data_IF_846612814338
#
_entry.id   IF_846612814338
#
_cell.length_a   1.000
_cell.length_b   1.000
_cell.length_c   1.000
_cell.angle_alpha   90.00
_cell.angle_beta   90.00
_cell.angle_gamma   90.00
#
_symmetry.space_group_name_H-M   'P 1'
#
loop_
_entity.id
_entity.type
_entity.pdbx_description
1 polymer ?
#
# COMPACT_ATOMS: atom_id res chain seq x y z
N UNK A 1 -2.70 58.07 25.83
CA UNK A 1 -1.85 56.98 25.14
C UNK A 1 -2.23 55.61 26.40
N UNK A 2 -2.30 54.23 25.35
CA UNK A 2 -2.52 53.08 26.17
C UNK A 2 -3.73 52.67 26.14
N UNK A 3 -4.00 51.97 24.49
CA UNK A 3 -5.05 50.91 23.85
C UNK A 3 -4.78 49.37 24.47
N UNK A 4 -5.14 48.59 25.36
CA UNK A 4 -5.39 47.58 25.58
C UNK A 4 -6.05 46.84 24.03
N UNK A 5 -5.64 46.47 23.50
CA UNK A 5 -5.84 45.39 21.90
C UNK A 5 -5.63 44.25 22.56
N UNK A 6 -6.99 43.98 23.26
CA UNK A 6 -7.19 42.21 23.42
C UNK A 6 -7.07 41.77 21.90
N UNK A 7 -5.89 41.37 21.22
CA UNK A 7 -5.81 40.51 20.66
C UNK A 7 -6.20 39.00 20.77
N UNK A 8 -7.19 37.95 21.23
CA UNK A 8 -7.42 36.80 21.02
C UNK A 8 -7.00 36.56 19.66
N UNK A 9 -5.55 35.87 19.30
CA UNK A 9 -4.88 35.31 18.34
C UNK A 9 -5.73 33.69 18.53
N UNK A 10 -7.26 33.53 17.90
CA UNK A 10 -7.33 32.10 18.05
C UNK A 10 -6.53 31.78 16.40
N UNK A 11 -5.20 31.05 17.43
CA UNK A 11 -4.76 30.01 16.86
C UNK A 11 -5.27 28.84 15.86
N UNK A 12 -5.78 29.27 14.80
CA UNK A 12 -6.91 28.30 13.87
C UNK A 12 -5.77 26.48 14.29
N UNK A 13 -6.17 25.44 15.08
CA UNK A 13 -5.67 24.72 15.11
C UNK A 13 -4.95 24.29 13.64
N UNK A 14 -3.61 24.45 13.50
CA UNK A 14 -3.03 24.15 12.25
C UNK A 14 -3.22 22.66 12.29
N UNK A 15 -4.29 22.22 11.14
CA UNK A 15 -4.70 21.09 10.92
C UNK A 15 -3.62 20.63 10.10
N UNK A 16 -2.46 19.95 9.95
CA UNK A 16 -1.16 19.91 9.14
C UNK A 16 -2.04 18.40 8.95
N UNK A 17 -2.84 18.48 7.48
CA UNK A 17 -3.03 16.72 6.68
C UNK A 17 -1.56 16.02 7.33
N UNK A 18 -2.47 14.90 7.27
CA UNK A 18 -1.49 13.40 7.38
C UNK A 18 -1.09 13.64 6.00
N UNK A 19 0.38 13.25 6.05
CA UNK A 19 1.45 13.35 5.17
C UNK A 19 1.53 11.58 5.08
N UNK A 20 0.60 11.42 3.81
CA UNK A 20 0.78 9.74 3.18
C UNK A 20 2.26 9.82 2.96
N UNK A 21 3.07 8.48 3.43
CA UNK A 21 3.74 8.11 3.57
C UNK A 21 4.12 7.94 2.17
N UNK A 22 5.49 8.73 1.00
CA UNK A 22 5.49 8.35 0.02
C UNK A 22 5.39 6.89 -0.35
N UNK A 23 4.66 6.47 -1.34
CA UNK A 23 4.74 4.97 -1.63
C UNK A 23 5.46 5.14 -3.16
N UNK A 24 6.09 3.94 -2.67
CA UNK A 24 7.71 4.47 -4.11
C UNK A 24 6.40 4.40 -5.67
N UNK A 25 6.28 4.81 -5.75
CA UNK A 25 5.89 5.44 -7.32
C UNK A 25 6.61 4.55 -8.67
N UNK A 26 7.94 4.77 -7.73
CA UNK A 26 9.22 3.90 -8.65
C UNK A 26 9.20 2.50 -8.87
N UNK A 27 8.75 1.63 -7.65
CA UNK A 27 8.41 0.49 -7.28
C UNK A 27 7.75 -0.07 -7.71
N UNK A 28 5.85 0.72 -8.05
CA UNK A 28 5.26 0.33 -8.69
C UNK A 28 5.33 0.13 -10.22
N UNK A 29 6.15 1.14 -10.70
CA UNK A 29 6.55 1.12 -12.20
C UNK A 29 7.51 0.04 -12.51
N UNK A 30 8.47 -0.22 -11.85
CA UNK A 30 8.87 -1.38 -11.86
C UNK A 30 8.89 -2.43 -11.63
N UNK A 31 7.89 -3.02 -10.98
CA UNK A 31 6.68 -3.90 -11.02
C UNK A 31 6.02 -4.35 -11.89
N UNK A 32 5.33 -3.08 -12.42
CA UNK A 32 4.49 -3.09 -13.89
C UNK A 32 5.69 -3.52 -15.02
N UNK A 33 6.65 -2.42 -15.39
CA UNK A 33 7.44 -3.01 -16.02
C UNK A 33 7.78 -4.72 -15.97
N UNK A 34 8.15 -5.27 -15.00
CA UNK A 34 8.77 -6.49 -14.79
C UNK A 34 7.23 -7.11 -15.42
N UNK A 35 5.57 -7.13 -14.98
CA UNK A 35 5.21 -8.01 -15.25
C UNK A 35 4.71 -7.79 -16.88
N UNK A 36 5.07 -7.10 -18.11
CA UNK A 36 5.20 -6.69 -19.05
C UNK A 36 6.22 -7.36 -19.91
N UNK A 37 7.50 -8.03 -19.36
CA UNK A 37 8.14 -8.88 -19.74
C UNK A 37 8.04 -10.43 -19.24
N UNK A 38 7.02 -10.75 -18.86
CA UNK A 38 6.55 -11.98 -18.31
C UNK A 38 5.93 -12.60 -19.75
N UNK A 39 5.74 -14.07 -19.60
CA UNK A 39 4.86 -14.62 -20.92
C UNK A 39 3.13 -14.66 -20.13
N UNK A 40 2.07 -14.53 -20.81
CA UNK A 40 0.57 -14.25 -20.49
C UNK A 40 0.49 -15.05 -19.02
N UNK A 41 0.64 -16.46 -19.13
CA UNK A 41 0.77 -17.37 -17.59
C UNK A 41 1.16 -17.10 -16.30
N UNK A 42 2.72 -16.44 -16.71
CA UNK A 42 3.52 -15.98 -15.54
C UNK A 42 2.50 -14.62 -15.03
N UNK A 43 2.28 -13.95 -16.24
CA UNK A 43 2.14 -12.80 -15.53
C UNK A 43 0.80 -12.70 -14.52
N UNK A 44 -0.19 -13.82 -15.10
CA UNK A 44 -1.60 -14.11 -14.29
C UNK A 44 -1.15 -14.53 -12.87
N UNK A 45 -0.97 -15.30 -12.64
CA UNK A 45 0.43 -16.14 -11.57
C UNK A 45 0.84 -15.00 -10.79
N UNK A 46 1.54 -14.22 -11.06
CA UNK A 46 2.15 -12.75 -10.61
C UNK A 46 1.07 -12.16 -10.15
N UNK A 47 0.33 -11.56 -11.20
CA UNK A 47 -1.28 -10.62 -10.35
C UNK A 47 -1.93 -11.23 -9.72
N UNK A 48 -1.95 -12.93 -9.34
CA UNK A 48 -2.85 -12.98 -8.79
C UNK A 48 -2.21 -13.60 -6.90
N UNK A 49 -1.24 -12.96 -7.06
CA UNK A 49 -0.36 -13.00 -6.01
C UNK A 49 -0.07 -11.68 -5.72
N UNK A 50 -0.21 -10.39 -5.88
CA UNK A 50 -0.53 -8.59 -5.75
C UNK A 50 -1.59 -9.04 -5.20
N UNK A 51 -1.44 -7.93 -3.79
CA UNK A 51 -2.98 -7.47 -2.89
C UNK A 51 -3.13 -6.13 -3.70
N UNK A 52 -4.14 -6.00 -3.96
CA UNK A 52 -5.15 -4.76 -4.93
C UNK A 52 -4.75 -3.49 -3.95
N UNK A 53 -4.70 -3.37 -2.69
CA UNK A 53 -4.95 -2.38 -1.60
C UNK A 53 -3.28 -2.31 -1.22
N UNK A 54 -2.58 -2.54 -2.06
CA UNK A 54 -1.26 -2.22 -2.02
C UNK A 54 -0.64 -1.46 -3.20
N UNK A 55 -1.56 -1.45 -3.93
CA UNK A 55 -1.41 -0.77 -5.35
C UNK A 55 -1.84 1.20 -5.60
N UNK A 56 -1.44 1.62 -6.00
CA UNK A 56 -2.39 2.63 -6.17
C UNK A 56 -3.32 2.69 -7.27
N UNK A 57 -4.05 3.85 -7.55
CA UNK A 57 -5.70 3.44 -8.35
C UNK A 57 -5.01 3.54 -10.07
N UNK A 58 -3.64 3.83 -9.93
CA UNK A 58 -3.71 3.97 -11.81
C UNK A 58 -2.97 2.59 -11.84
N UNK A 59 -2.06 1.92 -10.73
CA UNK A 59 -1.01 0.87 -11.04
C UNK A 59 -2.38 -0.14 -10.85
N UNK A 60 -3.52 -0.50 -10.33
CA UNK A 60 -4.32 -1.35 -10.36
C UNK A 60 -5.14 -1.29 -11.50
N UNK A 61 -5.44 -0.17 -12.56
CA UNK A 61 -5.99 0.33 -13.83
C UNK A 61 -4.95 -0.56 -14.86
N UNK A 62 -3.71 0.24 -14.91
CA UNK A 62 -2.81 -1.01 -15.86
C UNK A 62 -2.44 -2.39 -15.51
N UNK A 63 -2.44 -2.91 -14.11
CA UNK A 63 -2.53 -4.27 -13.95
C UNK A 63 -3.97 -5.12 -14.09
N UNK A 64 -4.77 -4.35 -14.50
CA UNK A 64 -6.47 -5.49 -14.96
C UNK A 64 -6.37 -4.98 -16.20
N UNK A 65 -5.53 -4.22 -17.10
CA UNK A 65 -5.42 -4.27 -18.66
C UNK A 65 -4.48 -5.40 -19.18
N UNK A 66 -3.61 -5.29 -17.95
CA UNK A 66 -2.49 -6.38 -18.43
C UNK A 66 -3.45 -7.79 -18.02
N UNK A 67 -4.20 -7.85 -16.82
CA UNK A 67 -4.25 -9.35 -16.86
C UNK A 67 -5.56 -9.62 -17.44
N UNK A 68 -6.38 -8.59 -18.24
CA UNK A 68 -7.34 -9.16 -19.04
C UNK A 68 -6.61 -9.37 -20.11
N UNK A 69 -5.54 -8.93 -20.86
CA UNK A 69 -4.96 -9.26 -22.14
C UNK A 69 -3.92 -10.84 -22.09
N UNK A 70 -3.62 -10.81 -20.99
CA UNK A 70 -3.15 -12.25 -20.70
C UNK A 70 -3.85 -13.31 -20.33
N UNK A 71 -5.01 -12.86 -19.77
CA UNK A 71 -5.86 -13.86 -19.69
C UNK A 71 -6.64 -14.30 -21.04
N UNK A 72 -6.79 -13.22 -22.10
CA UNK A 72 -7.19 -14.21 -23.28
C UNK A 72 -6.17 -14.87 -24.47
N UNK A 73 -4.78 -14.55 -23.94
CA UNK A 73 -3.82 -15.44 -24.52
C UNK A 73 -2.87 -15.96 -23.63
N UNK A 74 -3.24 -16.71 -23.11
CA UNK A 74 -2.66 -17.36 -21.81
C UNK A 74 -2.03 -18.76 -22.46
N UNK A 75 -2.55 -18.93 -23.43
CA UNK A 75 -1.88 -20.48 -24.85
C UNK A 75 -1.30 -19.60 -25.66
N UNK A 76 -1.12 -18.37 -26.01
CA UNK A 76 -0.63 -18.03 -27.03
C UNK A 76 0.64 -17.60 -27.54
N UNK A 77 1.40 -17.71 -25.92
CA UNK A 77 2.59 -16.94 -25.91
C UNK A 77 2.65 -15.26 -26.57
N UNK A 78 1.67 -14.38 -26.46
CA UNK A 78 1.59 -13.01 -27.21
C UNK A 78 2.30 -12.20 -26.34
N UNK A 79 3.12 -11.28 -26.61
CA UNK A 79 3.46 -10.12 -25.78
C UNK A 79 2.65 -9.08 -25.00
N UNK A 80 2.59 -9.35 -23.96
CA UNK A 80 1.90 -8.42 -22.73
C UNK A 80 2.49 -6.94 -23.03
N UNK A 81 3.52 -6.22 -24.61
CA UNK A 81 4.29 -5.34 -24.93
C UNK A 81 3.64 -4.18 -24.10
N UNK A 82 4.16 -2.59 -23.83
CA UNK A 82 3.54 -1.87 -23.60
C UNK A 82 2.50 -1.29 -24.74
N UNK A 83 2.87 -1.62 -26.00
CA UNK A 83 1.68 -0.62 -26.72
C UNK A 83 0.31 -1.45 -27.03
N UNK A 84 0.26 -2.85 -26.99
CA UNK A 84 -0.79 -3.56 -26.53
C UNK A 84 -1.89 -3.38 -25.54
N UNK A 85 -1.14 -2.82 -24.21
CA UNK A 85 -1.65 -2.87 -23.02
C UNK A 85 -2.26 -0.90 -23.04
N UNK A 86 -1.64 -0.30 -23.27
CA UNK A 86 -2.18 1.09 -23.72
C UNK A 86 -3.18 0.84 -24.94
N UNK A 87 -3.37 0.03 -25.84
CA UNK A 87 -4.61 -0.11 -26.62
C UNK A 87 -5.70 -0.33 -25.77
N UNK A 88 -5.29 -1.45 -25.30
CA UNK A 88 -6.55 -1.82 -24.15
C UNK A 88 -6.97 -0.50 -23.15
N UNK A 89 -6.10 0.31 -22.61
CA UNK A 89 -6.32 1.00 -21.51
C UNK A 89 -7.48 2.58 -22.51
N UNK A 90 -6.78 2.70 -23.77
CA UNK A 90 -7.58 3.34 -24.61
C UNK A 90 -8.83 3.08 -24.92
N UNK A 91 -9.23 1.53 -25.21
CA UNK A 91 -10.64 0.98 -25.90
C UNK A 91 -11.61 1.20 -24.57
N UNK A 92 -10.54 0.94 -23.32
CA UNK A 92 -11.65 1.32 -22.15
C UNK A 92 -11.94 2.88 -21.66
N UNK A 93 -11.07 3.50 -22.03
CA UNK A 93 -11.55 5.07 -21.82
C UNK A 93 -10.47 5.49 -21.19
N UNK A 94 -9.26 4.70 -20.37
CA UNK A 94 -8.67 4.50 -19.14
C UNK A 94 -7.45 5.13 -19.77
N UNK A 95 -7.37 5.88 -21.29
CA UNK A 95 -6.48 6.14 -21.74
C UNK A 95 -7.05 7.49 -22.15
N UNK A 96 -7.23 8.53 -22.03
CA UNK A 96 -7.51 9.74 -22.32
C UNK A 96 -6.55 10.51 -22.43
N UNK A 97 -6.51 11.55 -23.62
CA UNK A 97 -5.56 12.44 -24.30
C UNK A 97 -5.04 13.30 -23.11
N UNK A 98 -6.40 13.66 -21.98
CA UNK A 98 -6.29 14.55 -21.32
C UNK A 98 -5.71 14.48 -19.87
N UNK A 99 -5.47 13.09 -19.79
CA UNK A 99 -5.34 12.18 -18.03
C UNK A 99 -3.61 12.37 -18.18
N UNK A 100 -2.95 13.17 -17.44
CA UNK A 100 -1.67 13.27 -17.31
C UNK A 100 -0.99 12.00 -16.62
N UNK A 101 -1.92 11.29 -15.30
CA UNK A 101 -1.14 10.20 -14.76
C UNK A 101 -1.63 9.01 -15.09
N UNK A 102 -2.28 8.69 -15.68
CA UNK A 102 -2.30 7.04 -16.24
C UNK A 102 -0.80 6.97 -17.18
N UNK A 103 -1.36 8.03 -18.02
CA UNK A 103 -0.10 8.54 -19.25
C UNK A 103 1.24 8.39 -18.77
N UNK A 104 1.73 9.34 -17.96
CA UNK A 104 2.92 9.43 -17.02
C UNK A 104 3.38 8.33 -16.36
N UNK A 105 2.66 7.39 -15.62
CA UNK A 105 2.66 6.45 -15.18
C UNK A 105 3.26 5.36 -16.29
N UNK A 106 2.33 5.51 -17.42
CA UNK A 106 2.73 4.67 -18.05
C UNK A 106 4.35 4.90 -19.13
N UNK A 107 4.53 6.21 -19.34
CA UNK A 107 5.78 6.29 -19.49
C UNK A 107 6.76 6.22 -19.31
N UNK A 108 6.95 6.06 -17.56
CA UNK A 108 7.79 6.14 -16.77
C UNK A 108 7.97 4.39 -16.64
N UNK A 109 7.24 3.47 -16.76
CA UNK A 109 6.89 1.86 -16.85
C UNK A 109 8.07 1.77 -18.31
N UNK A 110 7.87 2.15 -19.33
CA UNK A 110 8.63 2.06 -20.75
C UNK A 110 10.10 2.31 -20.42
N UNK A 111 10.06 3.30 -18.91
CA UNK A 111 11.33 3.90 -19.16
C UNK A 111 11.81 3.09 -18.43
N UNK A 112 11.82 2.48 -17.22
CA UNK A 112 11.70 1.65 -16.38
C UNK A 112 12.06 0.50 -16.98
N UNK A 113 11.41 -0.40 -18.00
CA UNK A 113 11.63 -1.66 -18.61
C UNK A 113 13.23 -1.23 -18.59
N UNK A 114 13.88 -2.50 -18.25
CA UNK A 114 15.63 -2.88 -18.70
C UNK A 114 15.46 -4.74 -18.37
N UNK A 115 16.25 -5.64 -19.67
CA UNK A 115 16.10 -6.72 -19.08
C UNK A 115 16.63 -7.13 -17.76
N UNK A 116 17.30 -6.18 -16.98
CA UNK A 116 17.60 -6.56 -15.27
C UNK A 116 16.05 -6.38 -14.54
N UNK A 117 15.01 -5.68 -15.16
CA UNK A 117 13.83 -5.33 -14.47
C UNK A 117 12.85 -6.83 -14.57
N UNK A 118 12.84 -7.30 -15.50
CA UNK A 118 12.11 -8.60 -15.54
C UNK A 118 12.30 -9.61 -14.35
N UNK A 119 13.81 -10.11 -13.89
CA UNK A 119 14.05 -10.90 -12.91
C UNK A 119 13.75 -10.38 -11.17
N UNK A 120 13.41 -9.03 -11.27
CA UNK A 120 12.92 -8.95 -9.74
C UNK A 120 11.38 -8.47 -9.16
N UNK A 121 10.81 -9.23 -10.16
CA UNK A 121 9.31 -8.84 -9.39
C UNK A 121 8.65 -9.72 -8.10
N UNK A 122 9.40 -10.85 -7.51
CA UNK A 122 9.16 -11.20 -6.15
C UNK A 122 9.62 -10.08 -4.75
N UNK A 123 10.99 -9.72 -5.39
CA UNK A 123 11.59 -8.45 -4.58
C UNK A 123 10.78 -7.43 -4.42
N UNK A 124 10.44 -6.76 -5.65
CA UNK A 124 9.73 -5.41 -5.91
C UNK A 124 8.56 -5.27 -5.22
N UNK A 125 7.16 -6.66 -5.18
CA UNK A 125 6.11 -7.45 -4.65
C UNK A 125 6.51 -6.53 -2.96
N UNK A 126 7.56 -8.08 -2.52
CA UNK A 126 7.91 -7.88 -1.31
C UNK A 126 8.29 -5.92 -0.68
N UNK A 127 9.01 -5.04 -1.56
CA UNK A 127 9.17 -4.20 -1.42
C UNK A 127 7.63 -2.97 -1.18
N UNK A 128 6.91 -2.96 -2.07
CA UNK A 128 5.68 -2.89 -2.41
C UNK A 128 5.16 -3.13 -1.13
N UNK A 129 4.53 -3.94 -0.82
CA UNK A 129 3.87 -4.57 0.36
C UNK A 129 4.81 -3.93 1.47
N UNK A 130 5.96 -4.04 2.17
CA UNK A 130 6.66 -3.44 3.02
C UNK A 130 6.36 -1.96 3.39
N UNK A 131 6.57 -1.09 1.81
CA UNK A 131 5.99 -0.04 1.90
C UNK A 131 4.35 0.41 2.67
N UNK A 132 3.83 -0.75 1.69
CA UNK A 132 2.35 -0.40 2.65
C UNK A 132 2.54 -0.50 3.93
N UNK A 133 2.55 -1.76 4.12
CA UNK A 133 2.42 -1.93 5.63
C UNK A 133 3.14 -0.93 7.08
N UNK A 134 3.87 -0.24 6.32
CA UNK A 134 4.46 0.83 7.04
C UNK A 134 3.85 2.26 7.15
N UNK A 135 3.08 2.54 6.08
CA UNK A 135 1.98 3.38 5.52
C UNK A 135 0.91 3.21 6.57
N UNK A 136 0.55 1.92 6.13
CA UNK A 136 -0.46 1.36 7.41
C UNK A 136 -0.28 1.92 8.96
N UNK A 137 0.62 0.72 9.78
CA UNK A 137 1.19 1.09 10.89
C UNK A 137 1.36 2.45 11.40
N UNK A 138 1.71 3.05 10.49
CA UNK A 138 1.33 4.99 10.94
C UNK A 138 0.56 5.35 10.81
N UNK A 139 -0.28 5.49 9.84
CA UNK A 139 -1.86 5.62 9.63
C UNK A 139 -2.59 5.70 11.27
N UNK A 140 -2.47 4.28 11.89
CA UNK A 140 -3.25 3.13 12.76
C UNK A 140 -2.76 4.10 14.26
N UNK A 141 -1.06 4.34 14.05
CA UNK A 141 -0.41 5.42 15.11
C UNK A 141 -1.21 6.82 15.31
N UNK A 142 -1.30 7.25 14.15
CA UNK A 142 -2.02 8.71 13.84
C UNK A 142 -3.49 8.73 14.58
N UNK A 143 -4.02 7.74 13.65
CA UNK A 143 -5.86 7.72 14.36
C UNK A 143 -5.99 7.48 15.55
N UNK A 144 -4.88 6.50 16.45
CA UNK A 144 -4.84 6.08 18.15
C UNK A 144 -4.67 7.69 18.83
N UNK A 145 -3.37 8.35 18.42
CA UNK A 145 -3.27 9.70 19.10
C UNK A 145 -3.89 10.62 18.47
N UNK A 146 -4.89 10.75 18.01
CA UNK A 146 -5.83 11.93 17.47
C UNK A 146 -6.87 11.23 18.44
N UNK A 147 -7.40 10.00 18.94
CA UNK A 147 -8.23 9.39 19.89
C UNK A 147 -7.75 9.75 20.91
N UNK A 148 -6.28 9.54 21.91
CA UNK A 148 -6.03 9.57 22.61
C UNK A 148 -4.78 10.79 22.94
N UNK A 149 -5.19 11.41 22.94
CA UNK A 149 -3.94 12.77 22.52
C UNK A 149 -3.19 13.15 23.62
N UNK A 150 -3.81 12.79 25.73
CA UNK A 150 -3.04 12.93 26.66
C UNK A 150 -2.46 11.74 27.01
N UNK A 151 -2.52 10.64 26.22
CA UNK A 151 -2.00 8.89 26.55
C UNK A 151 -0.74 8.72 25.65
N UNK A 152 0.41 8.80 26.00
CA UNK A 152 1.99 8.28 25.71
C UNK A 152 2.78 7.19 26.31
N UNK A 153 2.25 6.57 27.01
CA UNK A 153 2.52 5.81 27.68
C UNK A 153 3.45 4.24 26.89
N UNK A 154 4.61 3.68 27.39
CA UNK A 154 5.05 2.68 26.57
C UNK A 154 3.87 1.33 26.56
N UNK A 155 3.32 1.63 27.75
CA UNK A 155 2.03 0.45 27.36
C UNK A 155 1.22 0.63 26.40
N UNK A 156 0.77 1.44 26.08
CA UNK A 156 -0.15 2.13 24.52
C UNK A 156 0.47 1.90 23.52
N UNK A 157 1.97 1.84 23.40
CA UNK A 157 2.74 0.85 22.14
C UNK A 157 2.05 -0.08 22.25
N UNK A 158 1.78 -1.11 23.23
CA UNK A 158 1.91 -2.57 22.76
C UNK A 158 0.55 -2.53 22.74
N UNK A 159 -0.70 -1.64 23.05
CA UNK A 159 -1.87 -1.48 22.62
C UNK A 159 -2.15 -1.62 20.99
N UNK A 160 -1.05 -0.40 20.96
CA UNK A 160 -1.21 -0.44 18.91
C UNK A 160 -0.80 -1.09 18.08
N UNK A 161 0.28 -1.84 18.79
CA UNK A 161 1.44 -3.32 18.13
C UNK A 161 0.05 -4.19 18.25
N UNK A 162 -0.69 -4.73 19.28
CA UNK A 162 -1.97 -5.56 19.64
C UNK A 162 -2.63 -5.27 18.17
N UNK A 163 -3.71 -3.92 18.27
CA UNK A 163 -4.37 -3.52 17.14
C UNK A 163 -3.61 -3.73 15.93
N UNK A 164 -2.85 -3.18 15.85
CA UNK A 164 -2.22 -3.27 14.34
C UNK A 164 -2.32 -5.00 14.33
N UNK A 165 -1.79 -5.78 14.83
CA UNK A 165 -1.38 -6.79 14.40
C UNK A 165 -3.16 -7.67 14.55
N UNK A 166 -4.19 -7.51 14.78
CA UNK A 166 -5.08 -8.25 14.93
C UNK A 166 -5.59 -7.77 13.39
N UNK A 167 -5.69 -6.72 12.42
CA UNK A 167 -5.96 -6.05 11.84
C UNK A 167 -5.28 -7.18 10.53
N UNK A 168 -3.82 -7.06 10.96
CA UNK A 168 -2.84 -7.64 9.70
C UNK A 168 -3.07 -9.15 9.77
N UNK A 169 -3.86 -9.58 11.10
CA UNK A 169 -4.43 -10.86 10.85
C UNK A 169 -6.01 -11.06 10.20
N UNK A 170 -6.58 -10.19 10.50
CA UNK A 170 -7.66 -9.78 9.89
C UNK A 170 -7.95 -9.73 8.32
N UNK A 171 -6.70 -9.27 7.67
CA UNK A 171 -6.88 -9.13 6.45
C UNK A 171 -6.17 -10.19 5.71
N UNK A 172 -5.07 -10.91 6.17
CA UNK A 172 -4.67 -12.10 6.09
C UNK A 172 -5.64 -13.68 6.37
N UNK A 173 -6.80 -13.42 6.93
CA UNK A 173 -8.02 -14.28 7.41
C UNK A 173 -7.41 -15.82 8.16
N UNK A 174 -6.14 -14.87 9.06
CA UNK A 174 -6.34 -15.64 10.44
C UNK A 174 -7.22 -14.66 11.36
N UNK A 175 -8.09 -15.99 12.34
CA UNK A 175 -8.45 -15.43 13.32
C UNK A 175 -7.62 -14.57 14.21
N UNK A 176 -8.40 -13.71 15.43
CA UNK A 176 -7.79 -13.14 16.38
C UNK A 176 -7.40 -14.23 17.26
N UNK A 177 -5.87 -14.06 17.86
CA UNK A 177 -5.55 -15.07 19.03
C UNK A 177 -6.65 -15.24 19.87
N UNK A 178 -7.20 -16.03 20.37
CA UNK A 178 -8.34 -16.65 21.55
C UNK A 178 -7.61 -15.72 22.93
N UNK A 179 -8.57 -14.90 23.36
CA UNK A 179 -8.45 -14.72 24.54
C UNK A 179 -7.06 -15.26 25.72
N UNK A 180 -5.58 -14.57 25.86
CA UNK A 180 -5.09 -14.97 26.79
C UNK A 180 -5.72 -15.26 28.01
N UNK A 181 -6.12 -16.48 28.45
CA UNK A 181 -6.79 -16.17 29.54
C UNK A 181 -5.52 -15.90 31.00
N UNK A 182 -6.15 -14.79 32.05
CA UNK A 182 -5.34 -14.28 32.62
C UNK A 182 -4.95 -14.93 33.45
N UNK A 183 -3.45 -14.91 33.62
CA UNK A 183 -2.41 -16.05 34.07
C UNK A 183 -2.59 -15.71 35.52
N UNK A 184 -3.04 -16.46 36.28
CA UNK A 184 -3.31 -16.53 37.76
C UNK A 184 -2.24 -16.37 38.13
N UNK A 185 -1.99 -15.16 38.68
CA UNK A 185 -0.48 -14.89 39.70
C UNK A 185 -0.86 -15.51 40.90
N UNK A 186 0.09 -16.60 40.97
CA UNK A 186 0.19 -17.40 41.80
C UNK A 186 1.00 -16.62 42.93
N UNK A 187 0.22 -15.76 43.23
CA UNK A 187 0.59 -14.69 45.16
C UNK A 187 0.83 -15.60 46.17
N UNK A 188 1.49 -15.43 46.86
CA UNK A 188 2.12 -16.47 48.32
C UNK A 188 2.65 -17.83 48.28
N UNK A 189 4.01 -17.00 48.18
CA UNK A 189 5.00 -18.32 48.65
C UNK A 189 5.18 -17.93 50.04
N UNK A 190 4.37 -18.03 51.01
CA UNK A 190 4.81 -17.58 52.81
C UNK A 190 6.38 -18.16 52.90
N UNK A 191 6.94 -17.34 53.69
CA UNK A 191 7.88 -17.69 54.01
C UNK A 191 7.99 -19.05 55.38
N UNK A 192 8.19 -19.89 55.42
CA UNK A 192 8.70 -20.45 56.39
C UNK A 192 10.49 -20.39 57.04
#
# INVERSE_FOLDING_TARGET
>A
MGNDQVTTGEKEPNQMLPQMLPQSLDTEQHLLASLLHMTPAKAIAAIDSIREDTLTPNAVTIVKAIYEHASRHEDDGVSLSPVVVKSILAEQGNFPDSDTGIRGMFLQIISAMSVTTAHHFPALKRDLENEHFKATFIEVGQQWAQINPNDHSLDELDIIIRRFTDQLRTSRGYPPPAPKQPVTRISDRKTA
#
